data_IF_156920974297
#
_entry.id   IF_156920974297
#
_cell.length_a   1.000
_cell.length_b   1.000
_cell.length_c   1.000
_cell.angle_alpha   90.00
_cell.angle_beta   90.00
_cell.angle_gamma   90.00
#
_symmetry.space_group_name_H-M   'P 1'
#
loop_
_entity.id
_entity.type
_entity.pdbx_description
1 polymer ?
#
# COMPACT_ATOMS: atom_id res chain seq x y z
N UNK A 1 -47.75 -0.05 6.58
CA UNK A 1 -46.07 0.11 6.64
C UNK A 1 -45.41 0.31 5.26
N UNK A 2 -44.99 1.99 5.17
CA UNK A 2 -45.05 2.81 4.42
C UNK A 2 -43.80 1.81 3.31
N UNK A 3 -43.82 1.55 2.33
CA UNK A 3 -42.93 0.93 1.57
C UNK A 3 -42.07 1.44 1.31
N UNK A 4 -41.13 1.78 2.29
CA UNK A 4 -39.55 2.59 2.21
C UNK A 4 -38.75 2.28 0.87
N UNK A 5 -38.79 2.90 -0.38
CA UNK A 5 -38.21 2.39 -1.58
C UNK A 5 -36.55 2.49 -1.17
N UNK A 6 -36.33 1.32 -1.48
CA UNK A 6 -34.84 0.77 -0.89
C UNK A 6 -34.34 1.96 -1.61
N UNK A 7 -32.84 2.45 -0.79
CA UNK A 7 -32.22 3.50 -1.68
C UNK A 7 -31.22 2.52 -2.71
N UNK A 8 -30.73 3.49 -3.76
CA UNK A 8 -29.99 2.89 -4.29
C UNK A 8 -28.35 2.67 -3.80
N UNK A 9 -27.72 1.40 -4.24
CA UNK A 9 -25.91 1.82 -3.82
C UNK A 9 -25.42 2.14 -4.17
N UNK A 10 -24.47 2.77 -3.45
CA UNK A 10 -23.42 3.12 -4.14
C UNK A 10 -21.78 2.86 -3.40
N UNK A 11 -21.14 2.02 -4.18
CA UNK A 11 -19.67 1.98 -3.96
C UNK A 11 -18.91 3.03 -4.25
N UNK A 12 -17.83 3.20 -3.16
CA UNK A 12 -17.02 4.08 -3.10
C UNK A 12 -15.74 3.31 -2.46
N UNK A 13 -14.75 3.92 -3.42
CA UNK A 13 -13.30 3.44 -3.24
C UNK A 13 -12.37 4.69 -3.05
N UNK A 14 -11.72 4.32 -1.41
CA UNK A 14 -10.39 5.35 -0.89
C UNK A 14 -9.99 4.83 -1.26
N UNK A 15 -8.57 5.67 -1.76
CA UNK A 15 -7.06 5.00 -2.22
C UNK A 15 -6.30 4.97 -0.71
N UNK A 16 -5.71 4.07 -0.65
CA UNK A 16 -4.13 4.13 0.66
C UNK A 16 -4.26 5.63 0.65
N UNK A 17 -3.47 6.15 -0.56
CA UNK A 17 -3.48 8.11 -0.08
C UNK A 17 -4.17 8.63 0.66
N UNK A 18 -5.58 8.43 0.40
CA UNK A 18 -6.92 9.01 1.04
C UNK A 18 -6.02 9.42 2.54
N UNK A 19 -5.62 8.59 3.26
CA UNK A 19 -5.67 8.28 4.69
C UNK A 19 -4.27 9.02 4.66
N UNK A 20 -3.16 8.87 4.05
CA UNK A 20 -1.34 9.74 3.96
C UNK A 20 -1.70 10.53 3.15
N UNK A 21 -1.24 11.37 3.35
CA UNK A 21 -1.12 12.07 1.95
C UNK A 21 0.29 12.37 2.23
N UNK A 22 0.92 12.73 0.46
CA UNK A 22 2.60 12.53 0.06
C UNK A 22 2.93 13.82 1.55
N UNK A 23 4.31 13.41 1.90
CA UNK A 23 5.24 14.56 3.01
C UNK A 23 4.51 14.61 4.33
N UNK A 24 3.66 13.50 4.39
CA UNK A 24 3.03 13.21 5.90
C UNK A 24 3.85 12.63 6.81
N UNK A 25 3.93 12.20 7.83
CA UNK A 25 4.55 10.90 8.51
C UNK A 25 3.31 9.51 8.85
N UNK A 26 2.19 10.14 8.83
CA UNK A 26 1.32 8.95 8.67
C UNK A 26 1.14 8.97 9.80
N UNK A 27 0.89 9.64 10.94
CA UNK A 27 0.58 9.68 12.37
C UNK A 27 -0.88 9.45 12.11
N UNK A 28 -1.58 8.93 13.86
CA UNK A 28 -2.79 8.42 14.02
C UNK A 28 -3.69 9.65 13.98
N UNK A 29 -3.26 11.27 13.96
CA UNK A 29 -3.68 12.29 13.74
C UNK A 29 -4.11 12.53 12.48
N UNK A 30 -2.85 12.88 11.96
CA UNK A 30 -3.02 13.48 10.38
C UNK A 30 -3.91 12.47 9.55
N UNK A 31 -4.06 10.94 9.75
CA UNK A 31 -5.32 9.96 9.32
C UNK A 31 -6.10 10.11 9.72
N UNK A 32 -6.87 11.03 11.08
CA UNK A 32 -8.08 11.27 11.16
C UNK A 32 -8.57 12.14 10.48
N UNK A 33 -7.81 13.43 10.94
CA UNK A 33 -7.53 14.60 9.70
C UNK A 33 -7.94 14.48 8.36
N UNK A 34 -7.28 13.28 7.17
CA UNK A 34 -7.41 13.44 6.37
C UNK A 34 -8.87 12.62 5.90
N UNK A 35 -9.44 12.12 7.30
CA UNK A 35 -10.58 11.43 6.90
C UNK A 35 -12.09 12.37 6.75
N UNK A 36 -11.55 13.46 7.56
CA UNK A 36 -12.55 14.62 7.97
C UNK A 36 -13.77 15.06 6.87
N UNK A 37 -12.88 15.46 5.72
CA UNK A 37 -13.92 15.92 4.47
C UNK A 37 -14.45 14.81 3.94
N UNK A 38 -13.41 13.65 3.57
CA UNK A 38 -14.36 12.15 2.64
C UNK A 38 -15.88 12.23 3.46
N UNK A 39 -15.07 11.81 4.71
CA UNK A 39 -16.43 11.14 5.90
C UNK A 39 -17.74 11.96 5.64
N UNK A 40 -17.79 13.60 5.88
CA UNK A 40 -18.20 14.64 5.71
C UNK A 40 -19.46 14.51 4.57
N UNK A 41 -18.56 14.39 3.32
CA UNK A 41 -19.39 13.89 2.27
C UNK A 41 -20.09 12.71 2.21
N UNK A 42 -19.91 11.27 2.65
CA UNK A 42 -20.29 10.29 2.60
C UNK A 42 -21.66 10.37 3.76
N UNK A 43 -21.20 10.87 4.89
CA UNK A 43 -22.40 11.23 5.24
C UNK A 43 -23.75 12.25 4.84
N UNK A 44 -23.80 12.70 4.18
CA UNK A 44 -24.41 13.64 3.20
C UNK A 44 -25.09 12.35 2.28
N UNK A 45 -24.30 11.59 1.91
CA UNK A 45 -24.57 10.81 0.18
C UNK A 45 -25.41 9.61 0.88
N UNK A 46 -24.76 8.99 2.30
CA UNK A 46 -25.84 8.04 2.97
C UNK A 46 -27.39 8.85 3.41
N UNK A 47 -27.71 9.86 3.19
CA UNK A 47 -28.92 10.37 3.26
C UNK A 47 -29.42 9.70 2.27
N UNK A 48 -29.36 9.41 0.77
CA UNK A 48 -29.59 9.24 -0.28
C UNK A 48 -29.48 7.64 -0.72
N UNK A 49 -28.46 7.32 -0.52
CA UNK A 49 -27.71 5.68 -0.85
C UNK A 49 -27.51 5.10 0.17
N UNK A 50 -27.70 3.54 0.07
CA UNK A 50 -26.98 2.51 0.49
C UNK A 50 -25.37 2.71 0.43
N UNK A 51 -24.51 3.35 1.36
CA UNK A 51 -23.06 3.36 0.98
C UNK A 51 -22.17 1.57 0.96
N UNK A 52 -21.57 1.24 -0.04
CA UNK A 52 -20.28 0.67 0.49
C UNK A 52 -19.12 1.08 0.30
N UNK A 53 -18.49 0.86 1.61
CA UNK A 53 -17.52 1.75 1.27
C UNK A 53 -16.20 0.20 1.21
N UNK A 54 -14.89 1.17 0.04
CA UNK A 54 -13.88 0.05 -0.02
C UNK A 54 -12.63 0.86 0.09
N UNK A 55 -11.51 -0.02 0.77
CA UNK A 55 -10.33 1.04 1.13
C UNK A 55 -9.27 0.57 0.43
N UNK A 56 -8.15 1.17 0.46
CA UNK A 56 -6.55 0.74 -0.02
C UNK A 56 -5.70 0.76 1.50
N UNK A 57 -5.09 0.29 1.32
CA UNK A 57 -4.05 0.28 2.63
C UNK A 57 -2.56 0.31 2.47
N UNK A 58 -2.01 0.46 1.38
CA UNK A 58 -0.79 0.58 0.92
C UNK A 58 0.53 1.45 1.77
N UNK A 59 0.14 2.46 2.11
CA UNK A 59 1.20 3.31 3.36
C UNK A 59 1.32 2.47 4.53
N UNK A 60 -0.18 1.70 5.49
CA UNK A 60 -1.12 1.73 6.78
C UNK A 60 0.04 0.06 6.11
N UNK A 61 -0.06 -1.01 5.74
CA UNK A 61 0.51 -2.09 5.60
C UNK A 61 1.84 -2.11 5.58
N UNK A 62 2.76 -1.12 4.76
CA UNK A 62 4.00 -0.94 4.76
C UNK A 62 4.59 -0.51 6.26
N UNK A 63 3.72 0.44 6.57
CA UNK A 63 4.18 1.07 8.33
C UNK A 63 4.09 0.07 9.01
N UNK A 64 3.19 -0.93 9.13
CA UNK A 64 2.71 -1.96 10.20
C UNK A 64 3.82 -3.65 9.25
N UNK A 65 4.33 -3.75 8.15
CA UNK A 65 5.04 -4.38 8.02
C UNK A 65 6.77 -3.98 8.32
N UNK A 66 6.94 -2.37 7.95
CA UNK A 66 8.44 -2.29 9.20
C UNK A 66 8.30 -2.35 10.57
N UNK A 67 7.42 -1.82 11.13
CA UNK A 67 7.12 -2.23 12.61
C UNK A 67 7.47 -3.93 12.31
N UNK A 68 6.81 -4.78 12.31
CA UNK A 68 7.48 -6.47 11.91
C UNK A 68 9.00 -6.64 12.16
N UNK A 69 9.58 -5.79 11.30
CA UNK A 69 10.52 -5.86 11.24
C UNK A 69 11.83 -5.30 11.90
N UNK A 70 11.09 -4.41 12.69
CA UNK A 70 11.57 -3.73 13.79
C UNK A 70 12.00 -4.31 15.16
N UNK A 71 11.12 -5.29 15.46
CA UNK A 71 11.56 -6.31 16.51
C UNK A 71 11.28 -7.46 16.29
N UNK A 72 12.52 -8.34 16.87
CA UNK A 72 13.12 -9.45 17.05
C UNK A 72 12.41 -10.40 18.11
N UNK A 73 12.16 -9.15 19.01
CA UNK A 73 11.40 -10.37 20.68
C UNK A 73 10.31 -10.64 20.13
N UNK A 74 9.50 -10.57 19.27
CA UNK A 74 8.10 -11.36 18.83
C UNK A 74 8.18 -11.90 17.35
N UNK A 75 7.69 -13.31 17.40
CA UNK A 75 7.45 -13.71 15.75
C UNK A 75 6.54 -12.94 14.92
N UNK A 76 7.07 -12.54 13.92
CA UNK A 76 6.56 -11.51 12.52
C UNK A 76 5.68 -12.46 12.14
N UNK A 77 4.52 -11.44 11.57
CA UNK A 77 3.38 -12.13 11.17
C UNK A 77 3.48 -11.86 9.87
N UNK A 78 3.10 -13.15 9.21
CA UNK A 78 3.22 -12.44 7.65
C UNK A 78 1.93 -11.85 7.08
N UNK A 79 2.21 -10.98 5.68
CA UNK A 79 2.00 -9.99 5.24
C UNK A 79 0.30 -10.68 4.62
N UNK A 80 -0.15 -11.55 4.69
CA UNK A 80 -1.71 -11.67 4.87
C UNK A 80 -2.25 -11.33 6.32
N UNK A 81 -1.89 -11.50 7.24
CA UNK A 81 -2.21 -11.20 8.64
C UNK A 81 -2.42 -9.74 8.80
N UNK A 82 -0.57 -9.26 8.81
CA UNK A 82 -0.68 -7.94 8.63
C UNK A 82 -1.76 -7.18 7.50
N UNK A 83 -2.33 -7.41 6.43
CA UNK A 83 -3.17 -7.17 5.39
C UNK A 83 -4.38 -7.03 6.32
N UNK A 84 -4.99 -8.47 7.10
CA UNK A 84 -5.97 -8.21 8.13
C UNK A 84 -5.87 -7.52 9.05
N UNK A 85 -5.02 -6.88 9.87
CA UNK A 85 -4.91 -6.04 10.80
C UNK A 85 -5.13 -4.29 10.62
N UNK A 86 -5.28 -4.21 9.01
CA UNK A 86 -4.76 -2.78 8.36
C UNK A 86 -6.63 -2.65 8.11
N UNK A 87 -7.56 -3.88 7.83
CA UNK A 87 -8.62 -3.81 7.63
C UNK A 87 -9.05 -3.49 9.13
N UNK A 88 -9.25 -3.66 9.87
CA UNK A 88 -9.54 -3.78 11.21
C UNK A 88 -9.26 -2.14 11.90
N UNK A 89 -7.82 -1.85 11.58
CA UNK A 89 -7.62 -0.83 11.08
C UNK A 89 -8.05 0.56 10.77
N UNK A 90 -8.12 0.76 9.32
CA UNK A 90 -8.79 1.46 8.75
C UNK A 90 -10.10 1.87 9.06
N UNK A 91 -10.59 0.59 8.99
CA UNK A 91 -12.51 0.19 9.38
C UNK A 91 -12.59 1.27 10.46
N UNK A 92 -12.05 0.41 11.17
CA UNK A 92 -12.29 1.37 13.01
C UNK A 92 -11.97 2.83 13.04
N UNK A 93 -11.11 3.45 11.71
CA UNK A 93 -10.97 4.99 11.68
C UNK A 93 -12.27 5.59 10.90
N UNK A 94 -12.78 5.08 9.73
CA UNK A 94 -14.02 5.45 9.15
C UNK A 94 -15.05 5.23 9.51
N UNK A 95 -15.08 4.00 10.25
CA UNK A 95 -16.67 3.98 11.23
C UNK A 95 -16.68 5.11 12.04
N UNK A 96 -15.65 5.65 13.04
CA UNK A 96 -15.34 6.41 14.11
C UNK A 96 -15.60 7.97 13.27
N UNK A 97 -14.66 8.59 12.31
CA UNK A 97 -15.09 9.34 11.65
C UNK A 97 -16.08 10.15 11.18
N UNK A 98 -16.89 8.88 10.48
CA UNK A 98 -18.27 8.80 9.89
C UNK A 98 -19.06 8.87 10.84
N UNK A 99 -19.46 8.06 12.02
CA UNK A 99 -20.18 8.57 13.07
C UNK A 99 -20.30 9.93 13.33
N UNK A 100 -18.77 10.80 13.73
CA UNK A 100 -18.77 12.15 14.02
C UNK A 100 -19.66 12.94 13.03
N UNK A 101 -18.63 12.52 11.68
CA UNK A 101 -19.42 13.42 10.20
C UNK A 101 -21.08 13.43 10.88
N UNK A 102 -21.73 12.35 11.00
CA UNK A 102 -23.71 12.26 11.12
C UNK A 102 -23.79 13.04 12.07
N UNK A 103 -23.07 12.31 13.50
CA UNK A 103 -23.07 13.84 14.95
C UNK A 103 -23.38 15.13 14.67
N UNK A 104 -21.93 15.30 14.00
CA UNK A 104 -22.07 17.09 13.60
C UNK A 104 -23.21 17.66 12.71
N UNK A 105 -23.60 16.81 12.00
CA UNK A 105 -24.76 16.83 10.28
C UNK A 105 -26.03 16.99 11.17
N UNK A 106 -26.27 16.74 12.38
CA UNK A 106 -27.43 16.62 13.01
C UNK A 106 -28.61 15.77 12.50
N UNK A 107 -27.63 14.48 11.99
CA UNK A 107 -28.30 13.55 11.81
C UNK A 107 -28.52 12.16 13.05
N UNK A 108 -29.29 12.87 13.28
CA UNK A 108 -29.31 11.66 14.71
C UNK A 108 -30.00 9.81 14.04
N UNK A 109 -29.62 9.15 13.59
CA UNK A 109 -29.80 8.04 12.76
C UNK A 109 -29.20 6.84 13.49
N UNK A 110 -29.68 6.37 13.78
CA UNK A 110 -29.38 4.70 14.15
C UNK A 110 -29.41 3.53 12.93
N UNK A 111 -28.20 4.24 12.25
CA UNK A 111 -27.67 3.83 10.67
C UNK A 111 -26.43 3.08 11.72
N UNK A 112 -26.66 1.45 11.61
CA UNK A 112 -25.18 0.68 11.65
C UNK A 112 -24.18 0.36 10.99
N UNK A 113 -22.89 0.37 11.10
CA UNK A 113 -21.93 0.80 10.12
C UNK A 113 -21.39 -0.74 10.84
N UNK A 114 -20.60 -1.93 9.77
CA UNK A 114 -20.07 -2.71 9.63
C UNK A 114 -18.55 -2.68 8.82
N UNK A 115 -17.55 -2.95 9.93
CA UNK A 115 -16.45 -3.12 9.11
C UNK A 115 -16.55 -4.83 8.89
N UNK A 116 -16.38 -5.29 7.96
CA UNK A 116 -16.16 -6.81 7.27
C UNK A 116 -14.95 -6.71 7.01
N UNK A 117 -13.89 -8.11 8.11
CA UNK A 117 -12.62 -8.83 7.62
C UNK A 117 -13.14 -9.14 5.59
N UNK A 118 -12.54 -9.49 4.97
CA UNK A 118 -12.91 -9.54 3.40
C UNK A 118 -11.35 -10.33 3.32
N UNK A 119 -11.83 -11.65 2.56
CA UNK A 119 -10.91 -12.19 1.75
C UNK A 119 -11.09 -12.16 0.69
N UNK A 120 -10.12 -12.02 -0.49
CA UNK A 120 -10.29 -11.87 -1.73
C UNK A 120 -8.87 -13.23 -2.62
N UNK A 121 -9.78 -14.08 -2.85
CA UNK A 121 -9.29 -15.33 -3.97
C UNK A 121 -8.65 -14.44 -5.04
N UNK A 122 -7.24 -15.21 -5.34
CA UNK A 122 -6.07 -14.78 -6.72
C UNK A 122 -5.93 -16.07 -7.13
N UNK A 123 -5.09 -15.81 -8.22
CA UNK A 123 -4.83 -16.98 -9.14
C UNK A 123 -3.44 -17.26 -8.77
N UNK A 124 -3.25 -18.58 -7.85
CA UNK A 124 -1.81 -18.86 -8.04
C UNK A 124 -0.73 -18.33 -8.93
N UNK A 125 -1.00 -18.37 -9.94
CA UNK A 125 0.25 -18.89 -11.04
C UNK A 125 -0.10 -17.38 -11.70
N UNK A 126 -0.75 -16.21 -11.00
CA UNK A 126 -0.68 -14.85 -11.46
C UNK A 126 1.33 -14.48 -11.78
N UNK A 127 1.65 -14.21 -12.99
CA UNK A 127 2.70 -13.25 -12.42
C UNK A 127 2.84 -12.08 -12.11
N UNK A 128 2.53 -11.79 -11.54
CA UNK A 128 2.68 -10.60 -10.39
C UNK A 128 3.22 -11.47 -8.94
N UNK A 129 3.06 -12.55 -8.91
CA UNK A 129 4.04 -13.34 -7.53
C UNK A 129 5.45 -13.54 -7.52
N UNK A 130 5.62 -13.39 -9.47
CA UNK A 130 7.60 -13.65 -9.71
C UNK A 130 7.63 -12.14 -9.35
N UNK A 131 6.69 -10.97 -10.38
CA UNK A 131 7.20 -9.49 -10.27
C UNK A 131 6.14 -8.21 -9.39
N UNK A 132 6.51 -8.55 -8.24
CA UNK A 132 6.21 -7.63 -6.95
C UNK A 132 6.14 -6.09 -7.72
N UNK A 133 5.23 -5.56 -8.60
CA UNK A 133 4.94 -4.20 -8.38
C UNK A 133 4.11 -3.01 -7.76
N UNK A 134 3.51 -3.27 -6.80
CA UNK A 134 2.83 -2.57 -5.63
C UNK A 134 3.59 -1.93 -4.85
N UNK A 135 4.07 -1.05 -4.44
CA UNK A 135 4.67 -0.31 -3.82
C UNK A 135 3.99 0.04 -2.22
N UNK A 136 4.54 -0.35 -1.15
CA UNK A 136 4.08 -0.57 0.36
C UNK A 136 4.68 0.31 1.09
N UNK A 137 4.43 1.32 1.74
CA UNK A 137 5.08 1.75 3.49
C UNK A 137 5.52 3.64 3.18
N UNK A 138 6.96 3.69 3.43
CA UNK A 138 7.00 5.31 3.21
C UNK A 138 7.72 5.22 1.91
N UNK A 139 8.20 6.49 1.21
CA UNK A 139 9.03 7.11 0.51
C UNK A 139 10.70 7.02 1.24
N UNK A 140 11.30 6.55 0.45
CA UNK A 140 12.65 6.30 0.62
C UNK A 140 13.15 7.41 0.11
N UNK A 141 14.22 8.23 0.40
CA UNK A 141 14.88 8.88 -0.35
C UNK A 141 16.06 8.53 -0.76
N UNK A 142 16.48 8.92 -2.45
CA UNK A 142 16.91 7.79 -3.07
C UNK A 142 18.57 7.25 -2.52
N UNK A 143 18.91 8.27 -1.96
CA UNK A 143 20.46 7.09 -0.62
C UNK A 143 19.96 5.99 0.10
N UNK A 144 18.38 6.54 0.69
CA UNK A 144 18.51 5.22 1.04
C UNK A 144 17.91 4.05 0.74
N UNK A 145 17.02 4.28 -0.24
CA UNK A 145 16.82 3.58 -1.38
C UNK A 145 18.09 2.91 -1.98
N UNK A 146 19.16 3.03 -2.28
CA UNK A 146 20.14 2.44 -2.50
C UNK A 146 20.92 2.15 -1.86
N UNK A 147 20.90 2.57 -0.28
CA UNK A 147 21.43 1.47 0.38
C UNK A 147 20.93 0.05 0.98
N UNK A 148 19.37 0.49 1.09
CA UNK A 148 18.35 -0.58 1.33
C UNK A 148 18.65 -1.73 0.08
N UNK A 149 18.76 -1.01 -0.87
CA UNK A 149 18.49 -2.45 -2.36
C UNK A 149 20.33 -3.14 -2.43
N UNK A 150 21.30 -2.30 -1.80
CA UNK A 150 22.78 -3.03 -1.54
C UNK A 150 22.67 -4.05 -0.09
N UNK A 151 21.77 -3.85 0.75
CA UNK A 151 21.71 -4.52 1.78
C UNK A 151 22.14 -5.91 1.96
N UNK A 152 21.04 -6.90 0.80
CA UNK A 152 20.83 -8.21 0.62
C UNK A 152 22.66 -8.44 0.27
N UNK A 153 22.88 -9.57 0.47
CA UNK A 153 24.38 -10.39 0.58
C UNK A 153 24.37 -11.09 -0.69
N UNK A 154 22.79 -10.98 -1.67
CA UNK A 154 22.83 -11.20 -3.13
C UNK A 154 22.71 -10.44 -4.31
N UNK A 155 23.45 -9.92 -4.94
CA UNK A 155 23.57 -8.90 -6.09
C UNK A 155 22.99 -9.99 -7.94
N UNK A 156 22.09 -10.76 -7.79
CA UNK A 156 21.97 -11.23 -9.57
C UNK A 156 21.71 -9.57 -10.28
N UNK A 157 20.35 -9.48 -9.77
CA UNK A 157 20.18 -8.22 -10.67
C UNK A 157 18.91 -7.25 -10.01
N UNK A 158 18.60 -6.29 -10.42
CA UNK A 158 17.70 -5.25 -9.87
C UNK A 158 16.60 -4.44 -10.44
N UNK A 159 16.30 -3.81 -10.19
CA UNK A 159 15.16 -2.80 -11.69
C UNK A 159 14.74 -1.79 -10.65
N UNK A 160 14.63 -0.66 -11.71
CA UNK A 160 14.68 0.59 -11.08
C UNK A 160 13.33 1.47 -12.31
N UNK A 161 12.17 1.50 -11.46
CA UNK A 161 11.47 2.68 -12.01
C UNK A 161 11.39 3.60 -12.35
N UNK A 162 11.52 4.65 -12.93
CA UNK A 162 11.78 6.13 -12.71
C UNK A 162 11.27 6.58 -14.34
N UNK A 163 10.73 8.00 -13.92
CA UNK A 163 10.46 8.81 -15.53
C UNK A 163 11.39 9.60 -15.33
N UNK A 164 12.42 9.88 -14.38
CA UNK A 164 13.57 10.63 -14.52
C UNK A 164 15.32 10.26 -15.14
N UNK A 165 15.14 10.26 -16.38
CA UNK A 165 16.60 9.58 -16.98
C UNK A 165 17.36 10.30 -16.07
N UNK A 166 18.22 11.14 -15.73
CA UNK A 166 19.38 10.95 -14.66
C UNK A 166 18.95 10.50 -13.57
N UNK A 167 18.36 10.14 -12.70
CA UNK A 167 18.06 9.55 -11.80
C UNK A 167 18.34 7.84 -12.35
N UNK A 168 17.82 7.82 -13.45
CA UNK A 168 17.92 6.53 -13.87
C UNK A 168 19.52 5.84 -13.47
N UNK A 169 20.45 6.66 -14.53
CA UNK A 169 21.83 6.65 -14.45
C UNK A 169 22.19 6.34 -13.42
N UNK A 170 21.72 7.59 -12.16
CA UNK A 170 22.89 7.53 -11.33
C UNK A 170 22.46 6.68 -9.58
N UNK A 171 21.44 6.29 -9.74
CA UNK A 171 21.03 5.35 -9.21
C UNK A 171 21.33 3.83 -9.62
N UNK A 172 21.06 3.72 -11.35
CA UNK A 172 21.62 2.35 -11.30
C UNK A 172 23.14 1.99 -11.68
N UNK A 173 24.12 3.04 -11.37
CA UNK A 173 25.16 3.16 -11.12
C UNK A 173 25.77 2.59 -9.64
N UNK A 174 25.28 2.96 -9.00
CA UNK A 174 25.03 2.81 -7.05
C UNK A 174 24.54 1.36 -6.89
N UNK A 175 23.93 0.34 -7.68
CA UNK A 175 22.96 -0.45 -7.08
C UNK A 175 24.18 -1.58 -7.53
N UNK A 176 24.71 -2.19 -6.33
CA UNK A 176 25.28 -3.84 -6.33
C UNK A 176 24.51 -4.59 -7.11
N UNK A 177 24.22 -4.73 -8.14
CA UNK A 177 23.44 -5.54 -8.62
C UNK A 177 24.10 -6.03 -10.04
N UNK A 178 24.56 -7.72 -10.73
CA UNK A 178 24.71 -7.86 -11.88
C UNK A 178 24.24 -7.18 -13.41
N UNK A 179 23.05 -6.94 -12.95
CA UNK A 179 21.99 -6.06 -13.91
C UNK A 179 21.59 -5.41 -13.10
N UNK A 180 20.84 -4.11 -13.80
CA UNK A 180 19.41 -3.24 -13.07
C UNK A 180 18.72 -3.13 -14.79
N UNK A 181 17.81 -3.34 -14.50
CA UNK A 181 16.63 -3.44 -15.85
C UNK A 181 16.22 -1.83 -15.03
N UNK A 182 16.12 -0.78 -16.24
CA UNK A 182 15.21 0.48 -15.89
C UNK A 182 14.30 0.43 -16.54
N UNK A 183 12.86 0.64 -15.95
CA UNK A 183 11.63 0.85 -16.39
C UNK A 183 11.04 -0.51 -17.31
N UNK A 184 12.27 -1.85 -16.90
CA UNK A 184 11.48 -3.41 -17.28
C UNK A 184 12.01 -3.71 -16.17
N UNK A 185 12.13 -5.26 -16.85
CA UNK A 185 12.42 -6.57 -16.07
C UNK A 185 12.38 -7.71 -17.27
N UNK A 186 13.39 -8.37 -16.66
CA UNK A 186 13.52 -9.51 -17.52
C UNK A 186 13.93 -9.23 -18.80
N UNK A 187 13.75 -8.51 -19.72
CA UNK A 187 14.89 -8.29 -21.23
C UNK A 187 16.18 -8.73 -21.13
N UNK A 188 16.03 -9.75 -21.49
CA UNK A 188 17.89 -10.49 -21.59
C UNK A 188 18.22 -10.29 -22.96
N UNK A 189 19.40 -9.40 -23.58
CA UNK A 189 20.30 -9.86 -24.49
C UNK A 189 21.05 -11.19 -24.53
N UNK A 190 21.05 -11.93 -25.26
CA UNK A 190 22.05 -13.27 -24.99
C UNK A 190 23.12 -12.43 -25.06
N UNK A 191 23.87 -11.45 -25.67
CA UNK A 191 25.03 -10.47 -26.32
C UNK A 191 25.53 -9.81 -24.95
N UNK A 192 24.23 -9.69 -24.14
CA UNK A 192 24.66 -8.92 -22.27
C UNK A 192 25.49 -9.46 -21.38
N UNK A 193 26.36 -9.28 -21.38
CA UNK A 193 27.61 -10.35 -20.60
C UNK A 193 26.62 -10.56 -19.17
N UNK A 194 26.33 -11.71 -18.80
CA UNK A 194 25.54 -12.35 -17.46
C UNK A 194 26.72 -12.71 -16.24
N UNK A 195 26.25 -11.62 -15.01
CA UNK A 195 27.14 -12.24 -13.76
C UNK A 195 26.64 -11.42 -13.10
N UNK A 196 27.00 -12.30 -11.51
CA UNK A 196 25.69 -11.39 -9.74
C UNK A 196 27.55 -10.58 -10.07
N UNK A 197 27.08 -9.63 -8.80
CA UNK A 197 27.73 -8.98 -7.97
C UNK A 197 27.72 -9.62 -6.53
N UNK A 198 28.13 -9.50 -5.83
CA UNK A 198 28.42 -10.63 -4.30
C UNK A 198 28.86 -11.93 -4.10
N UNK A 199 27.80 -12.82 -3.58
CA UNK A 199 27.80 -14.06 -3.32
C UNK A 199 26.82 -14.21 -4.83
N UNK A 200 26.43 -13.80 -5.53
CA UNK A 200 25.61 -13.79 -6.78
C UNK A 200 26.88 -13.93 -7.79
N UNK A 201 28.05 -13.55 -7.92
CA UNK A 201 28.82 -13.23 -8.66
C UNK A 201 29.95 -14.56 -8.76
N UNK A 202 29.86 -15.41 -7.99
CA UNK A 202 30.64 -16.67 -8.12
C UNK A 202 30.41 -17.79 -9.25
N UNK A 203 30.89 -17.68 -10.36
CA UNK A 203 30.41 -18.32 -11.46
C UNK A 203 30.55 -17.79 -12.53
N UNK A 204 31.36 -16.43 -12.87
CA UNK A 204 30.94 -15.54 -14.26
C UNK A 204 31.57 -16.56 -15.56
N UNK A 205 30.52 -16.27 -16.85
CA UNK A 205 31.04 -16.50 -17.62
C UNK A 205 31.79 -14.98 -18.27
#
# INVERSE_FOLDING_TARGET
MENKRKKPILLTAFGGNALIRSGQKGTAEEQFENLNLPMRQIARLSMKYTVVITHGNGPQVGNLLLQQESCDEVPKMPLEIIGAQTQGQIGYMIESSLETALMESGINSEQYFATLITYVVVDENDPAFQQPTKPIGPFYTEEEAIALANETNFGLASALWTENVSRAHRVADKIEAGIVWVNCWFLRDLRTPFGGSKQSGIGRE
#
